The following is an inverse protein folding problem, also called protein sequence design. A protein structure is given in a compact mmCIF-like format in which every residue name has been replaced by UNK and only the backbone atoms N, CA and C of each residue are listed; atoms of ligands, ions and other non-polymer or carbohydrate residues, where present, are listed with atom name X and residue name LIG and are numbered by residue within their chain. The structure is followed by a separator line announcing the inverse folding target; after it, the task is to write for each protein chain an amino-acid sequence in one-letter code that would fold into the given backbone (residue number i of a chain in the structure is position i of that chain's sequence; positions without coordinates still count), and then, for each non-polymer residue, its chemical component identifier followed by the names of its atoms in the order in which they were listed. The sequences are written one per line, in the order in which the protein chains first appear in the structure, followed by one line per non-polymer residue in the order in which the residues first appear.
data_IF_049774493158
#
_entry.id   IF_049774493158
#
_cell.length_a   1.000
_cell.length_b   1.000
_cell.length_c   1.000
_cell.angle_alpha   90.00
_cell.angle_beta   90.00
_cell.angle_gamma   90.00
#
_symmetry.space_group_name_H-M   'P 1'
#
loop_
_entity.id
_entity.type
_entity.pdbx_description
1 polymer ?
#
# COMPACT_ATOMS: atom_id res chain seq x y z
N UNK A 1 6.01 5.35 -2.47
CA UNK A 1 5.85 6.10 -3.63
C UNK A 1 5.61 7.55 -2.98
N UNK A 2 5.69 8.26 -4.23
CA UNK A 2 6.01 9.74 -3.97
C UNK A 2 4.88 10.32 -4.27
N UNK A 3 3.85 10.08 -4.56
CA UNK A 3 2.46 10.85 -4.50
C UNK A 3 1.57 10.88 -3.10
N UNK A 4 1.62 9.74 -2.49
CA UNK A 4 1.19 9.24 -1.23
C UNK A 4 1.96 9.94 -0.25
N UNK A 5 3.54 10.32 -0.09
CA UNK A 5 4.22 11.22 0.52
C UNK A 5 3.62 12.50 -0.06
N UNK A 6 3.40 13.24 -0.94
CA UNK A 6 2.86 14.67 -1.14
C UNK A 6 1.24 14.67 -0.95
N UNK A 7 0.37 13.94 -1.04
CA UNK A 7 -1.18 13.98 0.00
C UNK A 7 -0.69 13.92 1.17
N UNK A 8 0.49 12.92 1.79
CA UNK A 8 0.28 13.16 3.21
C UNK A 8 0.78 14.39 3.57
N UNK A 9 2.00 15.10 3.26
CA UNK A 9 1.78 16.39 3.50
C UNK A 9 0.78 17.45 3.53
N UNK A 10 0.36 17.09 2.23
CA UNK A 10 -0.60 18.14 1.70
C UNK A 10 -2.14 18.27 2.47
N UNK A 11 -2.47 16.79 2.94
CA UNK A 11 -3.77 16.86 3.36
C UNK A 11 -3.82 15.79 4.64
N UNK A 12 -3.36 14.82 4.59
CA UNK A 12 -3.10 13.95 5.99
C UNK A 12 -2.76 14.96 7.07
N UNK A 13 -1.39 15.26 7.26
CA UNK A 13 -1.11 15.81 8.15
C UNK A 13 -1.78 17.39 8.34
N UNK A 14 -2.85 17.95 8.07
CA UNK A 14 -2.94 18.93 8.09
C UNK A 14 -4.32 18.58 8.99
N UNK A 15 -4.68 19.21 10.61
CA UNK A 15 -5.24 19.31 11.46
C UNK A 15 -6.56 19.36 11.27
N UNK A 16 -7.24 20.37 10.50
CA UNK A 16 -8.51 20.47 10.01
C UNK A 16 -8.91 19.37 8.92
N UNK A 17 -8.00 18.99 8.02
CA UNK A 17 -8.57 17.71 7.39
C UNK A 17 -8.58 16.84 8.01
N UNK A 18 -7.77 16.64 8.75
CA UNK A 18 -7.82 15.26 9.71
C UNK A 18 -9.50 14.88 10.75
N UNK A 19 -9.83 16.45 11.19
CA UNK A 19 -10.50 16.52 12.09
C UNK A 19 -12.10 16.69 11.06
N UNK A 20 -12.11 17.08 10.29
CA UNK A 20 -13.21 16.52 9.21
C UNK A 20 -13.11 15.19 8.67
N UNK A 21 -12.34 14.35 7.91
CA UNK A 21 -12.35 13.13 8.25
C UNK A 21 -12.99 12.32 9.32
N UNK A 22 -12.21 12.67 10.43
CA UNK A 22 -12.23 12.05 11.69
C UNK A 22 -14.24 12.17 12.25
N UNK A 23 -14.63 12.91 11.95
CA UNK A 23 -16.23 13.73 11.90
C UNK A 23 -16.94 12.72 11.38
N UNK A 24 -16.69 11.76 9.77
CA UNK A 24 -17.40 11.29 8.81
C UNK A 24 -17.03 9.78 9.05
N UNK A 25 -15.74 9.34 9.00
CA UNK A 25 -15.32 8.24 8.79
C UNK A 25 -14.19 7.73 9.11
N UNK A 26 -14.10 6.14 9.34
CA UNK A 26 -13.10 5.36 10.07
C UNK A 26 -12.08 5.42 9.03
N UNK A 27 -11.00 6.19 9.55
CA UNK A 27 -9.58 6.02 8.55
C UNK A 27 -8.94 4.90 8.75
N UNK A 28 -8.56 4.28 7.79
CA UNK A 28 -7.62 3.08 7.65
C UNK A 28 -6.51 3.28 6.69
N UNK A 29 -5.57 3.28 7.36
CA UNK A 29 -4.02 3.56 6.47
C UNK A 29 -3.45 1.74 6.11
N UNK A 30 -2.95 1.59 5.05
CA UNK A 30 -2.89 0.03 4.35
C UNK A 30 -1.47 0.23 3.71
N UNK A 31 -0.79 -0.34 4.25
CA UNK A 31 0.93 -0.52 3.49
C UNK A 31 0.41 -1.75 2.88
N UNK A 32 0.66 -1.66 1.20
CA UNK A 32 0.52 -2.36 0.19
C UNK A 32 1.98 -3.24 0.58
N UNK A 33 3.07 -2.92 0.74
CA UNK A 33 4.36 -4.08 0.83
C UNK A 33 3.76 -5.33 2.10
N UNK A 34 2.94 -4.44 3.07
CA UNK A 34 2.74 -6.05 4.17
C UNK A 34 1.64 -6.24 3.67
N UNK A 35 0.41 -5.71 3.32
CA UNK A 35 -0.87 -6.15 2.58
C UNK A 35 -1.06 -5.92 0.94
N UNK A 36 -0.56 -6.77 0.34
CA UNK A 36 -0.67 -6.68 -1.19
C UNK A 36 -1.51 -7.42 -1.27
N UNK A 37 -2.59 -8.42 -0.71
CA UNK A 37 -3.69 -8.80 -0.79
C UNK A 37 -4.92 -7.86 -0.53
N UNK A 38 -4.43 -7.00 0.10
CA UNK A 38 -5.58 -5.61 0.30
C UNK A 38 -5.64 -5.07 -0.86
N UNK A 39 -4.36 -4.28 -1.54
CA UNK A 39 -4.12 -3.53 -2.43
C UNK A 39 -4.60 -3.97 -3.78
N UNK A 40 -4.53 -5.56 -3.76
CA UNK A 40 -4.88 -6.09 -5.66
C UNK A 40 -6.26 -5.85 -5.26
N UNK A 41 -7.20 -5.85 -4.40
CA UNK A 41 -8.53 -5.81 -4.00
C UNK A 41 -9.12 -4.59 -4.87
N UNK A 42 -8.54 -3.67 -4.24
CA UNK A 42 -9.17 -2.11 -4.00
C UNK A 42 -8.43 -1.99 -5.33
N UNK A 43 -7.13 -1.94 -6.09
CA UNK A 43 -6.51 -1.67 -6.93
C UNK A 43 -7.40 -1.90 -8.34
N UNK A 44 -7.85 -3.02 -7.74
CA UNK A 44 -9.05 -4.01 -9.14
C UNK A 44 -10.31 -3.05 -9.29
N UNK A 45 -10.68 -2.77 -8.03
CA UNK A 45 -11.46 -1.83 -8.01
C UNK A 45 -11.64 -0.57 -8.36
N UNK A 46 -10.27 0.01 -8.38
CA UNK A 46 -9.93 1.51 -8.61
C UNK A 46 -9.66 1.70 -10.17
N UNK A 47 -9.07 0.66 -10.65
CA UNK A 47 -9.12 0.21 -12.47
C UNK A 47 -10.56 0.11 -13.15
N UNK A 48 -11.37 -0.45 -12.21
CA UNK A 48 -12.95 -0.85 -12.47
C UNK A 48 -13.56 0.79 -12.53
N UNK A 49 -13.50 1.81 -11.67
CA UNK A 49 -14.27 2.88 -11.27
C UNK A 49 -13.61 3.81 -12.31
N UNK A 50 -12.38 3.90 -12.36
CA UNK A 50 -11.58 4.85 -12.97
C UNK A 50 -10.74 4.88 -14.35
N UNK A 51 -11.06 3.87 -15.17
CA UNK A 51 -10.42 3.24 -15.69
C UNK A 51 -8.93 3.23 -15.72
N UNK A 52 -8.31 3.36 -14.91
CA UNK A 52 -6.74 3.72 -14.62
C UNK A 52 -6.09 3.04 -12.91
N UNK A 53 -5.20 2.97 -12.75
CA UNK A 53 -4.62 2.96 -11.12
C UNK A 53 -4.05 3.15 -11.21
N UNK A 54 -3.13 3.60 -9.77
CA UNK A 54 -2.16 4.14 -9.10
C UNK A 54 -2.04 4.37 -7.70
N UNK A 55 -0.78 4.75 -6.99
CA UNK A 55 -1.02 5.02 -5.53
C UNK A 55 -0.54 6.41 -5.37
N UNK A 56 -1.49 7.50 -4.61
CA UNK A 56 -2.24 6.76 -3.63
C UNK A 56 -3.30 6.39 -3.95
N UNK A 57 -4.27 5.56 -3.15
CA UNK A 57 -5.01 4.77 -3.14
C UNK A 57 -6.41 5.13 -2.44
N UNK A 58 -7.19 6.62 -2.53
CA UNK A 58 -8.20 6.73 -1.89
C UNK A 58 -9.68 6.11 -2.24
N UNK A 59 -10.12 5.41 -1.34
CA UNK A 59 -10.96 4.15 -1.40
C UNK A 59 -12.28 4.63 -0.06
N UNK A 60 -13.45 5.15 -0.58
CA UNK A 60 -14.19 4.51 0.68
C UNK A 60 -15.06 3.53 -0.24
N UNK A 61 -15.41 2.94 1.03
CA UNK A 61 -16.07 1.67 1.15
C UNK A 61 -17.16 1.27 2.65
N UNK A 62 -17.90 0.32 2.03
CA UNK A 62 -19.08 0.20 3.20
C UNK A 62 -18.30 -0.06 4.65
N UNK A 63 -19.58 -0.23 5.71
CA UNK A 63 -18.66 -0.75 7.19
C UNK A 63 -18.20 -2.28 6.75
N UNK A 64 -18.65 -3.31 5.91
CA UNK A 64 -18.09 -4.42 5.42
C UNK A 64 -17.42 -4.72 4.00
N UNK A 65 -16.91 -3.62 3.77
CA UNK A 65 -16.05 -3.26 3.18
C UNK A 65 -15.55 -3.75 1.81
N UNK A 66 -17.07 -3.50 0.90
CA UNK A 66 -17.30 -3.06 -0.62
C UNK A 66 -17.38 -1.78 -0.59
N UNK A 67 -16.40 -1.32 -1.73
CA UNK A 67 -16.30 -0.59 -1.89
C UNK A 67 -17.41 0.82 -2.97
N UNK A 68 -17.16 2.08 -2.28
CA UNK A 68 -18.88 2.68 -3.61
C UNK A 68 -17.85 3.57 -4.32
N UNK A 69 -17.01 4.20 -3.42
CA UNK A 69 -16.14 4.80 -4.09
C UNK A 69 -14.44 4.90 -4.38
N UNK A 70 -13.63 4.80 -5.40
CA UNK A 70 -12.12 4.86 -5.51
C UNK A 70 -12.20 6.34 -6.84
N UNK A 71 -10.29 6.53 -6.14
CA UNK A 71 -9.56 7.94 -6.70
C UNK A 71 -8.31 7.27 -5.66
N UNK A 72 -7.25 8.12 -7.14
CA UNK A 72 -5.82 7.99 -6.99
C UNK A 72 -5.69 9.48 -5.84
N UNK A 73 -5.14 10.78 -6.70
CA UNK A 73 -4.86 11.85 -5.39
C UNK A 73 -5.96 12.91 -5.61
N UNK A 74 -5.65 13.12 -4.50
CA UNK A 74 -6.75 14.61 -4.65
C UNK A 74 -5.96 15.42 -3.92
N UNK A 75 -5.78 16.68 -4.45
CA UNK A 75 -5.30 17.96 -3.60
C UNK A 75 -6.16 18.69 -2.75
N UNK A 76 -5.22 19.29 -1.51
CA UNK A 76 -6.27 19.99 -0.23
C UNK A 76 -7.44 20.74 -1.13
N UNK A 77 -7.01 21.43 -2.41
CA UNK A 77 -7.93 22.71 -2.79
C UNK A 77 -8.01 21.87 -4.27
N UNK A 78 -9.07 22.81 -5.08
CA UNK A 78 -9.50 22.29 -6.17
C UNK A 78 -8.52 23.11 -7.12
N UNK A 79 -8.13 22.09 -8.55
CA UNK A 79 -7.20 21.90 -9.25
C UNK A 79 -7.60 21.11 -10.48
N UNK A 80 -7.68 21.68 -11.51
CA UNK A 80 -7.43 21.05 -12.89
C UNK A 80 -8.95 19.99 -13.02
N UNK A 81 -9.34 20.64 -12.41
CA UNK A 81 -10.92 19.80 -12.33
C UNK A 81 -11.12 18.64 -11.84
N UNK A 82 -10.50 18.77 -10.52
CA UNK A 82 -10.43 17.99 -9.13
C UNK A 82 -10.81 18.15 -8.12
N UNK A 83 -12.00 17.89 -7.48
CA UNK A 83 -12.45 18.55 -6.54
C UNK A 83 -10.77 18.75 -5.21
N UNK A 84 -10.86 19.68 -4.33
CA UNK A 84 -10.33 19.25 -2.88
C UNK A 84 -10.76 18.23 -2.25
N UNK A 85 -9.45 17.71 -1.71
CA UNK A 85 -9.80 16.19 -1.15
C UNK A 85 -10.80 16.76 0.13
N UNK A 86 -11.28 18.12 0.91
CA UNK A 86 -12.18 18.36 1.95
C UNK A 86 -13.53 17.81 1.20
N UNK A 87 -13.62 18.65 -0.17
CA UNK A 87 -15.19 19.09 -0.49
C UNK A 87 -15.28 17.48 -1.25
N UNK A 88 -14.27 16.42 -1.14
CA UNK A 88 -14.58 14.97 -1.20
C UNK A 88 -14.90 14.09 -0.47
N UNK A 89 -14.51 15.01 0.62
CA UNK A 89 -14.95 14.27 2.04
C UNK A 89 -15.94 14.12 2.37
N UNK A 90 -16.64 16.00 2.48
CA UNK A 90 -17.74 16.61 2.68
C UNK A 90 -18.81 16.25 1.57
N UNK A 91 -18.72 16.11 -0.21
CA UNK A 91 -19.79 15.15 -0.58
C UNK A 91 -19.99 14.20 -0.56
N UNK A 92 -19.35 13.10 -0.13
CA UNK A 92 -19.37 11.60 0.26
C UNK A 92 -20.06 11.33 1.46
N UNK A 93 -19.71 12.16 2.64
CA UNK A 93 -20.44 12.21 3.55
C UNK A 93 -22.22 12.51 3.50
N UNK A 94 -22.42 13.69 2.52
CA UNK A 94 -23.36 14.06 2.80
C UNK A 94 -23.87 13.03 1.97
N UNK A 95 -23.69 12.31 0.54
CA UNK A 95 -24.27 10.95 -0.23
C UNK A 95 -24.64 9.85 0.74
N UNK A 96 -23.63 9.45 1.79
CA UNK A 96 -23.75 8.51 2.59
C UNK A 96 -25.27 8.27 3.68
N UNK A 97 -25.08 10.27 3.77
CA UNK A 97 -26.13 10.82 5.24
C UNK A 97 -27.98 10.46 4.36
N UNK A 98 -27.68 10.78 2.75
CA UNK A 98 -29.11 11.23 2.44
C UNK A 98 -29.42 10.31 1.49
N UNK A 99 -28.59 9.52 0.45
CA UNK A 99 -28.82 8.47 -0.74
C UNK A 99 -27.78 7.42 -0.17
N UNK A 100 -28.01 6.46 0.46
CA UNK A 100 -27.17 5.42 1.70
C UNK A 100 -27.42 4.22 0.68
N UNK A 101 -28.58 3.86 0.20
CA UNK A 101 -29.11 2.86 -0.47
C UNK A 101 -28.83 3.03 -1.88
N UNK A 102 -28.26 4.12 -2.68
CA UNK A 102 -27.87 4.06 -3.76
C UNK A 102 -26.09 4.13 -3.95
N UNK A 103 -25.99 4.15 -2.48
CA UNK A 103 -24.60 3.85 -2.44
C UNK A 103 -24.04 2.68 -2.54
N UNK A 104 -24.83 1.61 -1.67
CA UNK A 104 -25.11 0.42 -1.31
C UNK A 104 -24.71 -0.25 -2.62
N UNK A 105 -26.08 0.01 -3.22
CA UNK A 105 -26.10 -0.18 -5.05
C UNK A 105 -24.98 -0.28 -5.51
N UNK A 106 -24.49 0.76 -5.40
CA UNK A 106 -22.98 0.85 -6.48
C UNK A 106 -22.45 0.23 -5.93
N UNK A 107 -21.95 -0.03 -4.80
CA UNK A 107 -20.90 -1.08 -4.54
C UNK A 107 -21.49 -2.20 -4.44
N UNK A 108 -22.40 -3.18 -4.79
CA UNK A 108 -22.93 -3.97 -4.97
C UNK A 108 -22.72 -4.35 -6.73
N UNK A 109 -22.94 -3.44 -7.40
CA UNK A 109 -22.60 -3.46 -8.95
C UNK A 109 -20.80 -3.44 -8.60
N UNK A 110 -20.44 -2.85 -8.19
CA UNK A 110 -18.64 -2.71 -8.69
C UNK A 110 -17.96 -4.02 -8.21
N UNK A 111 -18.23 -4.75 -6.63
CA UNK A 111 -18.21 -5.99 -6.18
C UNK A 111 -18.37 -6.67 -7.12
N UNK A 112 -19.55 -7.09 -7.90
CA UNK A 112 -19.76 -7.89 -8.85
C UNK A 112 -19.38 -7.98 -9.98
N UNK A 113 -18.55 -6.45 -10.63
CA UNK A 113 -17.70 -6.89 -11.51
C UNK A 113 -16.57 -6.84 -11.40
N UNK A 114 -15.88 -6.82 -10.68
CA UNK A 114 -14.55 -7.57 -9.72
C UNK A 114 -14.95 -8.89 -9.86
N UNK A 115 -15.49 -9.32 -8.96
CA UNK A 115 -15.85 -10.84 -8.55
C UNK A 115 -15.93 -12.14 -9.81
N UNK A 116 -16.16 -11.04 -10.73
CA UNK A 116 -16.08 -12.07 -11.87
C UNK A 116 -15.14 -12.05 -12.88
N UNK A 117 -14.02 -11.02 -12.60
CA UNK A 117 -12.22 -11.32 -13.27
C UNK A 117 -10.96 -11.98 -12.75
N UNK A 118 -11.52 -12.56 -11.61
CA UNK A 118 -10.73 -13.82 -10.71
C UNK A 118 -10.73 -13.60 -9.21
N UNK A 119 -10.89 -14.87 -8.45
CA UNK A 119 -10.94 -14.63 -7.23
C UNK A 119 -9.70 -14.71 -7.07
N UNK A 120 -9.01 -13.64 -5.92
CA UNK A 120 -7.27 -14.37 -5.34
C UNK A 120 -8.14 -15.30 -4.49
N UNK A 121 -7.50 -16.57 -5.13
CA UNK A 121 -7.45 -17.27 -4.11
C UNK A 121 -7.05 -17.80 -2.71
N UNK A 122 -7.54 -17.70 -2.42
CA UNK A 122 -7.32 -18.29 -0.49
C UNK A 122 -6.51 -19.14 -0.37
N UNK A 123 -7.04 -20.34 -1.25
CA UNK A 123 -6.10 -21.69 -1.04
C UNK A 123 -5.37 -22.26 -1.88
N UNK A 124 -4.56 -21.14 -2.65
CA UNK A 124 -3.29 -21.42 -3.52
C UNK A 124 -2.35 -22.04 -2.46
N UNK A 125 -2.09 -23.73 -3.30
CA UNK A 125 -0.82 -24.32 -2.21
C UNK A 125 0.57 -23.16 -1.97
N UNK A 126 0.84 -23.62 -0.88
CA UNK A 126 1.94 -22.73 -0.65
C UNK A 126 2.91 -22.93 -2.12
N UNK A 127 4.47 -22.31 -2.09
CA UNK A 127 4.80 -22.33 -2.96
C UNK A 127 6.25 -23.46 -3.00
N UNK A 128 6.05 -23.88 -3.81
CA UNK A 128 7.43 -25.30 -3.61
C UNK A 128 8.68 -24.80 -3.48
N UNK A 129 9.52 -25.56 -2.57
CA UNK A 129 10.75 -24.83 -2.01
C UNK A 129 12.09 -24.23 -3.53
N UNK A 130 11.54 -24.91 -3.97
CA UNK A 130 12.55 -24.33 -5.40
C UNK A 130 12.13 -23.14 -6.27
N UNK A 131 11.00 -22.77 -6.31
CA UNK A 131 10.32 -21.30 -6.57
C UNK A 131 11.19 -20.20 -5.68
N UNK A 132 11.13 -20.55 -4.28
CA UNK A 132 11.78 -19.87 -3.09
C UNK A 132 13.14 -19.53 -3.22
N UNK A 133 13.80 -20.95 -3.64
CA UNK A 133 15.18 -20.42 -3.47
C UNK A 133 15.36 -20.06 -5.54
N UNK A 134 14.52 -19.84 -5.93
CA UNK A 134 14.90 -18.78 -7.39
C UNK A 134 14.86 -16.99 -6.72
N UNK A 135 13.68 -17.25 -5.80
CA UNK A 135 13.29 -15.95 -5.75
C UNK A 135 14.26 -15.54 -4.74
N UNK A 136 14.98 -16.46 -4.04
CA UNK A 136 16.85 -15.88 -3.63
C UNK A 136 17.43 -15.35 -4.27
N UNK A 137 17.46 -16.06 -5.22
CA UNK A 137 18.88 -15.72 -5.84
C UNK A 137 18.59 -14.62 -6.77
N UNK A 138 17.13 -14.36 -7.44
CA UNK A 138 16.86 -12.88 -7.78
C UNK A 138 17.01 -11.73 -7.34
N UNK A 139 16.59 -12.20 -5.46
CA UNK A 139 16.74 -10.78 -4.89
C UNK A 139 18.39 -10.74 -4.86
N UNK A 140 19.35 -12.05 -4.18
CA UNK A 140 20.87 -11.45 -4.65
C UNK A 140 21.29 -10.62 -5.68
N UNK A 141 20.77 -10.88 -6.55
CA UNK A 141 21.60 -10.39 -7.94
C UNK A 141 21.16 -8.20 -7.69
N UNK A 142 19.69 -8.00 -7.43
CA UNK A 142 19.67 -6.72 -6.55
C UNK A 142 19.72 -6.58 -5.46
N UNK A 143 21.02 -7.09 -5.05
CA UNK A 143 21.69 -6.38 -3.39
C UNK A 143 22.29 -5.58 -3.96
N UNK A 144 22.47 -4.88 -3.29
CA UNK A 144 23.80 -3.87 -3.36
C UNK A 144 24.95 -3.51 -1.94
N UNK A 145 26.10 -4.43 -2.62
CA UNK A 145 26.62 -4.79 -2.10
C UNK A 145 27.69 -3.83 -1.24
N UNK A 146 27.88 -2.93 -1.92
CA UNK A 146 28.30 -1.74 -0.92
C UNK A 146 27.58 -0.61 -0.11
N UNK A 147 26.28 -0.72 0.18
CA UNK A 147 25.45 0.36 0.78
C UNK A 147 24.31 -0.16 1.20
N UNK A 148 23.98 -1.55 1.10
CA UNK A 148 22.88 -3.08 1.06
C UNK A 148 22.05 -2.10 1.06
N UNK A 149 20.81 -2.59 0.95
CA UNK A 149 19.47 -3.05 0.67
C UNK A 149 19.15 -3.46 -0.82
N UNK A 150 18.20 -3.07 -1.68
CA UNK A 150 18.24 -3.79 -3.21
C UNK A 150 17.71 -2.56 -4.08
N UNK A 151 18.22 -2.78 -4.70
CA UNK A 151 18.06 -2.21 -6.95
C UNK A 151 18.63 -0.69 -6.45
N UNK A 152 18.57 0.28 -7.13
CA UNK A 152 19.05 1.53 -7.25
C UNK A 152 18.45 2.28 -5.93
N UNK A 153 18.73 3.78 -6.15
CA UNK A 153 18.28 4.70 -5.67
C UNK A 153 17.36 5.57 -5.92
N UNK A 154 16.24 5.96 -5.37
CA UNK A 154 15.82 5.86 -4.13
C UNK A 154 15.65 4.75 -3.34
N UNK A 155 16.03 4.02 -2.24
CA UNK A 155 16.03 2.81 -1.79
C UNK A 155 15.00 2.77 -0.22
N UNK A 156 14.11 1.87 -0.34
CA UNK A 156 13.15 1.95 0.86
C UNK A 156 13.43 0.27 1.36
N UNK A 157 13.39 0.64 2.78
CA UNK A 157 13.51 -0.43 4.07
C UNK A 157 12.11 -1.54 3.35
N UNK A 158 12.57 -2.68 2.16
CA UNK A 158 11.95 -4.04 2.14
C UNK A 158 11.95 -5.05 2.93
N UNK A 159 11.56 -4.84 4.12
CA UNK A 159 11.57 -6.26 5.15
C UNK A 159 10.96 -7.62 4.89
N UNK A 160 10.14 -7.48 4.45
CA UNK A 160 9.75 -8.77 3.57
C UNK A 160 10.82 -9.73 2.72
N UNK A 161 11.85 -9.04 2.25
CA UNK A 161 12.78 -9.29 1.51
C UNK A 161 13.74 -9.84 2.08
N UNK A 162 14.07 -9.05 3.24
CA UNK A 162 15.31 -9.15 4.51
C UNK A 162 14.71 -10.73 5.11
N UNK A 163 13.37 -10.48 5.82
CA UNK A 163 12.37 -11.46 6.49
C UNK A 163 13.15 -13.14 6.07
N UNK A 164 12.92 -13.06 4.38
CA UNK A 164 12.91 -13.99 3.37
C UNK A 164 14.43 -14.58 3.62
N UNK A 165 15.29 -13.93 3.38
CA UNK A 165 16.48 -13.88 3.45
C UNK A 165 17.16 -14.66 4.36
N UNK A 166 16.45 -14.21 5.97
CA UNK A 166 16.69 -15.19 6.54
C UNK A 166 16.53 -15.83 7.09
N UNK A 167 14.88 -16.53 6.70
CA UNK A 167 14.23 -17.74 6.93
C UNK A 167 15.29 -18.60 5.82
N UNK A 168 15.47 -17.90 4.50
CA UNK A 168 16.34 -18.84 3.75
C UNK A 168 17.56 -19.32 4.83
N UNK A 169 18.35 -18.63 4.68
CA UNK A 169 19.73 -19.04 5.56
C UNK A 169 19.22 -19.88 6.83
N UNK A 170 18.68 -19.70 7.89
CA UNK A 170 17.88 -20.93 8.30
C UNK A 170 17.81 -22.31 7.87
N UNK A 171 17.27 -21.97 6.85
CA UNK A 171 16.35 -23.57 6.81
C UNK A 171 17.73 -24.17 5.60
N UNK A 172 18.85 -23.47 4.77
CA UNK A 172 20.09 -24.09 3.96
C UNK A 172 21.07 -23.92 4.78
N UNK A 173 21.40 -22.99 5.51
CA UNK A 173 22.92 -22.75 5.85
C UNK A 173 23.31 -21.40 4.84
N UNK A 174 22.88 -20.93 4.11
CA UNK A 174 23.01 -20.58 3.24
C UNK A 174 23.85 -18.97 3.89
N UNK A 175 25.37 -18.16 4.17
CA UNK A 175 25.95 -17.54 4.31
C UNK A 175 25.80 -16.65 3.43
N UNK A 176 25.69 -16.25 1.84
CA UNK A 176 25.36 -15.70 0.99
C UNK A 176 24.09 -14.47 1.86
N UNK A 177 23.22 -15.45 1.50
CA UNK A 177 21.73 -14.89 2.35
C UNK A 177 21.43 -14.29 3.63
N UNK A 178 22.16 -14.64 4.14
CA UNK A 178 22.60 -14.20 5.96
C UNK A 178 23.25 -12.56 5.16
N UNK A 179 24.68 -13.12 4.64
CA UNK A 179 25.20 -11.90 4.57
C UNK A 179 24.69 -10.58 4.06
N UNK A 180 23.61 -11.16 2.77
CA UNK A 180 22.84 -9.82 2.43
C UNK A 180 22.01 -9.11 3.35
N UNK A 181 20.98 -10.16 4.21
CA UNK A 181 19.84 -9.40 4.75
C UNK A 181 21.03 -8.80 6.10
N UNK A 182 22.00 -9.38 6.79
CA UNK A 182 23.19 -8.61 7.54
C UNK A 182 23.34 -7.30 7.07
N UNK A 183 24.21 -6.95 6.04
CA UNK A 183 24.14 -5.97 5.46
C UNK A 183 22.98 -4.86 5.09
N UNK A 184 21.91 -5.18 4.68
CA UNK A 184 20.81 -4.50 4.34
C UNK A 184 20.28 -3.98 6.15
N UNK A 185 20.27 -4.95 7.23
CA UNK A 185 20.10 -4.00 8.28
C UNK A 185 21.05 -3.01 8.57
N UNK A 186 22.22 -3.52 8.74
CA UNK A 186 23.33 -2.74 9.70
C UNK A 186 23.13 -1.26 8.46
N UNK A 187 23.28 -1.22 7.78
CA UNK A 187 22.77 -0.34 6.79
C UNK A 187 21.83 0.47 6.94
N UNK A 188 20.47 -0.21 7.34
CA UNK A 188 18.97 0.55 7.65
C UNK A 188 19.60 1.16 8.99
N UNK A 189 20.30 0.51 9.97
CA UNK A 189 20.77 1.03 11.76
C UNK A 189 21.57 1.87 11.51
N UNK A 190 22.40 1.80 10.65
CA UNK A 190 23.67 2.69 10.89
C UNK A 190 23.61 4.26 9.79
N UNK A 191 22.76 3.92 9.49
CA UNK A 191 21.54 5.01 7.72
C UNK A 191 21.09 6.14 8.88
N UNK A 192 20.87 7.00 7.94
CA UNK A 192 19.57 8.37 8.36
C UNK A 192 17.88 8.33 8.69
N UNK A 193 17.92 6.77 8.43
CA UNK A 193 16.50 5.82 9.03
C UNK A 193 16.57 5.95 10.48
N UNK A 194 17.47 5.64 11.46
CA UNK A 194 17.38 5.46 12.29
C UNK A 194 18.01 7.06 13.22
N UNK A 195 17.56 7.88 14.03
CA UNK A 195 17.81 9.11 14.56
C UNK A 195 18.95 8.44 15.71
N UNK A 196 20.36 8.87 15.20
CA UNK A 196 21.66 8.71 16.06
C UNK A 196 21.90 8.96 17.45
N UNK A 197 21.19 10.31 17.46
CA UNK A 197 21.45 11.35 18.50
C UNK A 197 20.10 11.24 19.55
N UNK A 198 18.82 11.17 18.89
CA UNK A 198 17.80 11.04 19.80
C UNK A 198 17.39 9.38 20.28
N UNK A 199 17.56 8.41 19.34
CA UNK A 199 17.40 6.71 19.46
C UNK A 199 16.64 6.98 18.95
N UNK A 200 15.53 7.17 18.13
CA UNK A 200 14.75 6.87 17.27
C UNK A 200 15.11 6.05 16.27
#
# INVERSE_FOLDING_TARGET
CHWCHVMAHESFEDPEVAAKVNEHFVSVKVDREERPDVDAVYMQATQAMTGRGGWPMTVLATPDGRPFFCGTYFPPEPRQGLPGFTQLIEALADAWANRRDELEEQADRLVEAIGREAPLRSDAPAPQLGVVDEAVLSLAHTADAQWGGFGSSPKFPQSSAIDLLLRHARRTGSDTSLSIARSALDHMATGGIWDHLGGG
#
